data_IF_251165754939
#
_entry.id   IF_251165754939
#
_cell.length_a   1.000
_cell.length_b   1.000
_cell.length_c   1.000
_cell.angle_alpha   90.00
_cell.angle_beta   90.00
_cell.angle_gamma   90.00
#
_symmetry.space_group_name_H-M   'P 1'
#
loop_
_entity.id
_entity.type
_entity.pdbx_description
1 polymer ?
#
# COMPACT_ATOMS: atom_id res chain seq x y z
N UNK A 1 -22.04 -18.45 39.02
CA UNK A 1 -21.73 -17.06 38.36
C UNK A 1 -20.56 -16.13 38.39
N UNK A 2 -19.64 -16.13 37.01
CA UNK A 2 -18.35 -15.10 37.30
C UNK A 2 -18.64 -13.80 37.14
N UNK A 3 -18.44 -13.12 38.07
CA UNK A 3 -18.65 -11.37 38.03
C UNK A 3 -17.59 -10.67 36.55
N UNK A 4 -18.59 -10.48 35.80
CA UNK A 4 -17.90 -9.77 34.52
C UNK A 4 -17.58 -8.45 35.26
N UNK A 5 -16.64 -7.61 35.34
CA UNK A 5 -16.24 -6.29 35.55
C UNK A 5 -17.53 -5.23 35.22
N UNK A 6 -17.54 -4.14 35.89
CA UNK A 6 -18.63 -2.65 35.26
C UNK A 6 -18.28 -2.43 34.12
N UNK A 7 -17.39 -2.14 33.72
CA UNK A 7 -16.68 -1.89 32.48
C UNK A 7 -17.07 -1.93 31.08
N UNK A 8 -17.74 -3.69 31.65
CA UNK A 8 -18.79 -4.26 29.86
C UNK A 8 -19.84 -3.24 29.65
N UNK A 9 -20.62 -2.53 30.59
CA UNK A 9 -21.61 -2.01 30.94
C UNK A 9 -21.82 -0.61 30.69
N UNK A 10 -20.74 0.31 30.74
CA UNK A 10 -20.13 1.10 30.02
C UNK A 10 -19.95 1.65 28.40
N UNK A 11 -19.58 0.40 27.90
CA UNK A 11 -19.32 0.51 26.29
C UNK A 11 -20.00 0.46 25.52
N UNK A 12 -21.62 0.47 26.10
CA UNK A 12 -22.76 0.51 25.36
C UNK A 12 -23.33 1.53 25.19
N UNK A 13 -23.44 2.37 26.32
CA UNK A 13 -23.44 4.26 25.98
C UNK A 13 -22.81 5.12 24.73
N UNK A 14 -21.78 4.47 24.20
CA UNK A 14 -21.25 4.92 23.40
C UNK A 14 -21.03 4.55 22.18
N UNK A 15 -21.27 3.24 21.96
CA UNK A 15 -21.07 2.64 20.57
C UNK A 15 -19.72 2.03 20.43
N UNK A 16 -18.56 2.02 21.14
CA UNK A 16 -17.12 1.72 21.23
C UNK A 16 -16.94 0.26 20.98
N UNK A 17 -18.00 -0.73 20.95
CA UNK A 17 -17.54 -2.26 20.83
C UNK A 17 -16.65 -2.62 20.10
N UNK A 18 -17.26 -2.20 18.58
CA UNK A 18 -16.17 -2.38 17.04
C UNK A 18 -15.00 -1.47 17.39
N UNK A 19 -14.82 -0.53 17.92
CA UNK A 19 -13.33 0.59 17.93
C UNK A 19 -12.39 -0.38 18.50
N UNK A 20 -12.81 -1.06 19.87
CA UNK A 20 -11.82 -1.97 20.61
C UNK A 20 -11.35 -3.21 20.19
N UNK A 21 -12.62 -3.74 19.52
CA UNK A 21 -12.21 -4.98 18.92
C UNK A 21 -11.28 -4.81 17.36
N UNK A 22 -11.25 -3.66 16.72
CA UNK A 22 -10.48 -3.36 15.77
C UNK A 22 -8.74 -3.12 16.03
N UNK A 23 -8.24 -2.47 17.27
CA UNK A 23 -7.59 -2.16 17.73
C UNK A 23 -6.64 -3.05 18.22
N UNK A 24 -7.42 -4.50 18.82
CA UNK A 24 -7.07 -5.41 19.09
C UNK A 24 -6.56 -6.36 18.18
N UNK A 25 -6.86 -6.77 17.03
CA UNK A 25 -6.74 -7.16 15.76
C UNK A 25 -6.25 -6.31 14.81
N UNK A 26 -5.37 -5.37 15.34
CA UNK A 26 -4.08 -4.70 14.54
C UNK A 26 -3.52 -5.26 14.38
N UNK A 27 -2.53 -5.55 13.77
CA UNK A 27 -1.50 -6.24 13.21
C UNK A 27 -0.27 -6.42 14.17
N UNK A 28 0.19 -5.19 14.58
CA UNK A 28 1.13 -4.29 14.88
C UNK A 28 0.66 -4.15 16.92
N UNK A 29 -0.55 -4.45 17.28
CA UNK A 29 -0.61 -5.16 18.57
C UNK A 29 0.12 -5.97 20.02
N UNK A 30 0.28 -5.73 20.71
CA UNK A 30 1.17 -6.15 21.47
C UNK A 30 0.77 -8.20 21.36
N UNK A 31 0.15 -8.23 21.25
CA UNK A 31 -0.99 -9.59 21.34
C UNK A 31 -0.39 -10.34 19.88
N UNK A 32 0.10 -9.78 18.80
CA UNK A 32 0.18 -10.55 17.17
C UNK A 32 2.02 -9.83 17.08
N UNK A 33 2.67 -8.86 17.19
CA UNK A 33 3.84 -8.67 17.03
C UNK A 33 4.69 -9.42 17.00
N UNK A 34 4.63 -10.70 18.14
CA UNK A 34 5.48 -11.75 18.15
C UNK A 34 5.37 -12.71 16.68
N UNK A 35 4.50 -13.06 17.03
CA UNK A 35 3.54 -13.71 15.88
C UNK A 35 4.09 -13.59 14.21
N UNK A 36 3.67 -12.34 14.02
CA UNK A 36 4.00 -11.14 13.05
C UNK A 36 5.73 -11.32 12.59
N UNK A 37 6.11 -11.05 13.88
CA UNK A 37 7.47 -10.83 13.48
C UNK A 37 8.33 -11.99 13.33
N UNK A 38 8.05 -13.30 13.62
CA UNK A 38 8.12 -14.52 13.41
C UNK A 38 8.22 -14.93 11.88
N UNK A 39 7.05 -14.39 11.09
CA UNK A 39 6.20 -14.48 10.13
C UNK A 39 7.20 -14.09 9.15
N UNK A 40 7.41 -12.43 9.07
CA UNK A 40 8.49 -11.89 8.30
C UNK A 40 9.79 -12.48 8.42
N UNK A 41 10.73 -12.45 9.55
CA UNK A 41 11.78 -13.43 9.04
C UNK A 41 11.55 -14.47 8.47
N UNK A 42 10.60 -15.84 8.55
CA UNK A 42 10.68 -16.69 7.78
C UNK A 42 10.50 -16.40 6.64
N UNK A 43 9.44 -15.05 5.88
CA UNK A 43 9.52 -14.77 4.70
C UNK A 43 10.70 -14.39 3.98
N UNK A 44 11.57 -13.81 4.63
CA UNK A 44 13.02 -12.81 4.50
C UNK A 44 13.89 -14.05 4.06
N UNK A 45 14.13 -15.44 5.19
CA UNK A 45 14.52 -16.43 4.74
C UNK A 45 14.28 -17.22 3.68
N UNK A 46 13.04 -17.22 3.11
CA UNK A 46 12.68 -17.91 1.84
C UNK A 46 13.07 -16.90 0.47
N UNK A 47 12.91 -15.75 0.96
CA UNK A 47 13.40 -14.64 -0.47
C UNK A 47 15.01 -15.22 -0.20
N UNK A 48 15.12 -14.79 0.43
CA UNK A 48 16.63 -15.27 0.33
C UNK A 48 17.28 -16.71 -0.39
N UNK A 49 16.99 -17.38 -0.04
CA UNK A 49 17.09 -19.18 -0.34
C UNK A 49 16.50 -19.43 -1.71
N UNK A 50 15.61 -19.14 -1.45
CA UNK A 50 14.72 -19.36 -2.73
C UNK A 50 15.08 -18.04 -3.85
N UNK A 51 15.37 -17.22 -3.98
CA UNK A 51 15.85 -15.62 -4.98
C UNK A 51 14.35 -15.55 -4.72
N UNK A 52 13.22 -15.01 -4.50
CA UNK A 52 11.95 -14.90 -4.60
C UNK A 52 11.78 -13.24 -3.73
N UNK A 53 11.47 -12.39 -5.23
CA UNK A 53 10.51 -11.14 -3.94
C UNK A 53 9.24 -11.44 -3.51
N UNK A 54 9.08 -11.42 -1.90
CA UNK A 54 8.03 -11.74 -1.52
C UNK A 54 7.09 -10.62 -1.76
N UNK A 55 5.64 -10.32 -2.40
CA UNK A 55 4.69 -9.40 -1.99
C UNK A 55 3.61 -9.78 -1.47
N UNK A 56 2.89 -9.42 -0.13
CA UNK A 56 1.16 -9.36 0.54
C UNK A 56 0.32 -8.63 -0.73
N UNK A 57 -0.66 -9.37 -0.49
CA UNK A 57 -1.94 -8.21 -1.26
C UNK A 57 -3.08 -8.96 0.54
N UNK A 58 -3.51 -7.41 1.20
CA UNK A 58 -4.15 -7.75 1.79
C UNK A 58 -5.73 -6.52 1.66
N UNK A 59 -6.61 -6.52 2.57
CA UNK A 59 -7.82 -5.99 2.41
C UNK A 59 -8.09 -5.67 3.99
N UNK A 60 -9.46 -5.24 4.11
CA UNK A 60 -10.72 -5.71 5.20
C UNK A 60 -10.33 -4.36 6.14
N UNK A 61 -9.67 -3.44 5.11
CA UNK A 61 -9.20 -1.74 6.35
C UNK A 61 -9.91 -0.62 5.26
N UNK A 62 -10.97 -1.14 4.98
CA UNK A 62 -12.01 0.29 3.81
C UNK A 62 -10.93 1.63 3.01
N UNK A 63 -10.03 0.82 2.84
CA UNK A 63 -8.77 1.69 1.83
C UNK A 63 -8.02 1.06 1.38
N UNK A 64 -7.24 2.09 0.42
CA UNK A 64 -5.98 1.33 -0.40
C UNK A 64 -4.90 2.13 -0.12
N UNK A 65 -3.72 1.22 0.24
CA UNK A 65 -2.42 2.19 0.38
C UNK A 65 -1.31 1.20 0.16
N UNK A 66 0.18 1.32 0.22
CA UNK A 66 1.10 0.53 -0.05
C UNK A 66 2.38 0.63 0.97
N UNK A 67 2.94 -0.37 1.25
CA UNK A 67 3.56 -0.42 2.46
C UNK A 67 4.66 -1.06 1.93
N UNK A 68 5.97 -1.25 2.50
CA UNK A 68 7.04 -1.89 2.23
C UNK A 68 8.00 -2.26 3.32
N UNK A 69 8.42 -3.30 3.32
CA UNK A 69 9.51 -3.54 4.44
C UNK A 69 10.99 -3.60 3.67
N UNK A 70 11.89 -3.02 3.84
CA UNK A 70 13.41 -2.86 3.52
C UNK A 70 14.62 -3.35 4.61
N UNK A 71 15.94 -3.24 4.21
CA UNK A 71 16.82 -3.80 4.91
C UNK A 71 16.89 -1.82 5.68
N UNK A 72 17.64 -1.93 6.95
CA UNK A 72 17.98 -0.29 6.88
C UNK A 72 18.64 0.53 5.69
N UNK A 73 18.30 1.68 6.31
CA UNK A 73 19.43 2.84 5.35
C UNK A 73 21.12 2.61 5.58
N UNK A 74 21.18 2.14 6.53
CA UNK A 74 22.97 1.49 7.47
C UNK A 74 23.45 1.03 6.72
N UNK A 75 22.79 0.02 6.27
CA UNK A 75 23.24 -1.54 5.52
C UNK A 75 23.11 -1.13 3.79
N UNK A 76 22.87 0.00 3.00
CA UNK A 76 23.01 0.32 2.05
C UNK A 76 22.91 -0.31 0.81
N UNK A 77 21.57 -1.60 0.53
CA UNK A 77 21.44 -2.56 -0.45
C UNK A 77 20.79 -2.10 -1.23
N UNK A 78 21.10 -2.13 -3.00
CA UNK A 78 20.06 -2.04 -3.74
C UNK A 78 18.49 -2.79 -4.09
N UNK A 79 17.60 -2.36 -4.03
CA UNK A 79 16.48 -3.14 -4.21
C UNK A 79 16.45 -4.45 -4.90
N UNK A 80 16.83 -3.68 -5.94
CA UNK A 80 17.19 -5.83 -6.52
C UNK A 80 17.66 -6.52 -5.31
N UNK A 81 18.83 -6.69 -4.92
CA UNK A 81 19.38 -7.19 -4.11
C UNK A 81 19.11 -7.61 -2.40
N UNK A 82 18.29 -7.04 -2.77
CA UNK A 82 17.78 -6.54 -0.84
C UNK A 82 16.50 -8.05 -0.62
N UNK A 83 17.24 -8.64 -0.06
CA UNK A 83 16.37 -10.01 0.25
C UNK A 83 15.11 -9.66 1.39
N UNK A 84 15.03 -8.36 1.93
CA UNK A 84 14.23 -8.15 3.19
C UNK A 84 13.32 -6.98 2.23
N UNK A 85 13.24 -6.66 1.15
CA UNK A 85 12.25 -5.96 0.61
C UNK A 85 11.03 -6.77 0.61
N UNK A 86 10.28 -6.33 0.75
CA UNK A 86 9.10 -7.00 0.65
C UNK A 86 7.68 -5.96 0.09
N UNK A 87 7.06 -5.84 -0.59
CA UNK A 87 5.78 -4.91 -0.42
C UNK A 87 4.41 -5.78 -0.03
N UNK A 88 3.76 -4.76 0.70
CA UNK A 88 2.27 -5.06 0.58
C UNK A 88 1.14 -4.11 0.19
N UNK A 89 0.78 -5.03 -0.81
CA UNK A 89 -0.73 -4.12 -1.41
C UNK A 89 -2.09 -4.41 -0.47
N UNK A 90 -2.25 -3.00 -0.05
CA UNK A 90 -3.74 -2.64 0.73
C UNK A 90 -4.60 -2.50 -0.50
N UNK A 91 -5.62 -3.18 -1.00
CA UNK A 91 -6.74 -3.04 -1.53
C UNK A 91 -8.38 -3.68 -1.51
N UNK A 92 -8.62 -2.63 -0.56
CA UNK A 92 -10.14 -2.57 -0.18
C UNK A 92 -11.04 -1.61 -0.69
N UNK A 93 -11.78 -2.37 -0.95
CA UNK A 93 -13.56 -1.28 -0.76
C UNK A 93 -14.21 -1.69 -2.01
N UNK A 94 -15.03 -2.77 -1.68
CA UNK A 94 -16.26 -3.05 -3.16
C UNK A 94 -18.24 -2.87 -2.34
N UNK A 95 -17.96 -2.70 -1.14
CA UNK A 95 -19.24 -3.08 -0.32
C UNK A 95 -19.34 -2.20 0.72
N UNK A 96 -18.15 -2.13 1.79
CA UNK A 96 -19.00 -0.98 2.74
C UNK A 96 -18.59 -0.27 2.73
N UNK A 97 -18.79 1.26 4.08
CA UNK A 97 -18.64 2.44 4.23
C UNK A 97 -17.26 2.58 4.64
N UNK A 98 -16.84 3.98 3.96
CA UNK A 98 -15.36 3.87 3.42
C UNK A 98 -14.63 4.79 4.95
N UNK A 99 -13.55 4.67 5.52
CA UNK A 99 -13.33 5.20 6.83
C UNK A 99 -13.73 6.48 7.01
N UNK A 100 -13.81 7.65 8.36
CA UNK A 100 -13.96 8.59 8.31
C UNK A 100 -13.10 9.51 7.86
N UNK A 101 -12.83 10.56 7.49
CA UNK A 101 -11.96 11.53 7.04
C UNK A 101 -10.78 11.94 7.87
N UNK A 102 -11.23 12.02 9.33
CA UNK A 102 -10.34 12.00 10.23
C UNK A 102 -9.63 11.06 10.48
N UNK A 103 -9.58 9.71 10.43
CA UNK A 103 -9.12 8.32 10.79
C UNK A 103 -7.86 8.34 9.54
N UNK A 104 -8.35 8.41 8.10
CA UNK A 104 -7.48 8.78 6.86
C UNK A 104 -6.43 9.62 7.63
N UNK A 105 -6.79 10.66 7.97
CA UNK A 105 -5.72 11.98 8.23
C UNK A 105 -4.46 11.10 9.24
N UNK A 106 -5.44 10.74 10.18
CA UNK A 106 -4.83 10.41 11.70
C UNK A 106 -3.68 9.35 10.91
N UNK A 107 -4.36 8.11 10.00
CA UNK A 107 -3.37 7.22 9.42
C UNK A 107 -2.37 7.16 8.61
N UNK A 108 -2.53 8.52 8.04
CA UNK A 108 -1.23 9.06 6.86
C UNK A 108 -0.31 9.99 7.98
N UNK A 109 -0.18 10.34 9.18
CA UNK A 109 0.57 10.76 9.87
C UNK A 109 0.95 9.99 11.17
N UNK A 110 0.85 9.32 11.69
CA UNK A 110 0.85 8.18 12.95
C UNK A 110 1.47 7.17 12.35
N UNK A 111 3.08 6.84 11.96
CA UNK A 111 3.72 5.87 12.18
C UNK A 111 2.97 4.58 13.86
N UNK A 112 2.67 3.39 13.55
CA UNK A 112 2.62 2.68 14.53
C UNK A 112 3.41 2.19 15.10
N UNK A 113 4.52 2.67 16.36
CA UNK A 113 5.83 2.69 16.51
C UNK A 113 5.37 0.76 16.98
N UNK A 114 6.29 0.00 16.08
CA UNK A 114 5.78 -1.58 16.51
C UNK A 114 8.10 -1.91 16.80
N UNK A 115 7.99 -3.02 17.70
CA UNK A 115 9.20 -3.99 18.03
C UNK A 115 9.87 -4.42 17.12
N UNK A 116 10.78 -3.45 16.04
CA UNK A 116 11.50 -3.56 15.15
C UNK A 116 12.08 -4.72 15.15
N UNK A 117 11.86 -5.46 13.45
CA UNK A 117 12.96 -6.69 13.15
C UNK A 117 14.18 -6.04 12.94
N UNK A 118 15.43 -6.96 13.76
CA UNK A 118 16.88 -6.59 13.34
C UNK A 118 16.74 -6.07 12.09
N UNK A 119 17.57 -5.12 11.69
CA UNK A 119 18.08 -4.23 10.18
C UNK A 119 17.01 -4.44 9.51
N UNK A 120 15.57 -4.69 9.72
CA UNK A 120 14.39 -4.12 8.51
C UNK A 120 13.47 -2.94 8.84
N UNK A 121 13.27 -2.08 7.95
CA UNK A 121 12.65 -1.37 8.20
C UNK A 121 11.30 -1.18 7.28
N UNK A 122 10.00 -0.32 8.32
CA UNK A 122 8.44 -0.66 7.62
C UNK A 122 8.28 0.61 7.28
N UNK A 123 8.18 1.28 6.37
CA UNK A 123 7.10 2.26 5.91
C UNK A 123 6.32 2.15 4.85
N UNK A 124 5.26 3.13 4.70
CA UNK A 124 4.14 3.19 4.25
C UNK A 124 4.54 4.51 2.95
N UNK A 125 4.40 4.09 1.96
CA UNK A 125 4.96 4.53 0.75
C UNK A 125 4.07 5.64 0.32
N UNK A 126 4.20 7.01 -0.34
CA UNK A 126 4.04 8.31 -0.81
C UNK A 126 3.34 7.87 -2.11
N UNK A 127 2.65 7.34 -2.39
CA UNK A 127 2.10 6.41 -3.72
C UNK A 127 1.16 7.33 -4.63
N UNK A 128 -0.31 7.86 -3.83
CA UNK A 128 -1.13 8.40 -4.65
C UNK A 128 -0.91 10.08 -4.83
N UNK A 129 -0.70 10.41 -6.01
CA UNK A 129 -0.75 11.60 -6.18
C UNK A 129 -1.84 12.68 -7.24
N UNK A 130 -2.50 12.18 -7.38
CA UNK A 130 -3.80 12.93 -7.79
C UNK A 130 -5.50 12.35 -7.08
N UNK A 131 -5.88 13.10 -7.33
CA UNK A 131 -7.40 12.75 -6.78
C UNK A 131 -8.07 12.03 -8.21
N UNK A 132 -8.87 10.79 -7.84
CA UNK A 132 -9.80 10.56 -8.91
C UNK A 132 -10.76 11.09 -9.43
N UNK A 133 -11.24 12.24 -8.83
CA UNK A 133 -12.34 12.89 -9.27
C UNK A 133 -12.15 13.83 -10.06
N UNK A 134 -10.84 14.77 -9.73
CA UNK A 134 -10.74 15.51 -10.32
C UNK A 134 -9.31 15.88 -11.33
N UNK A 135 -8.31 14.83 -11.01
CA UNK A 135 -6.76 15.03 -11.40
C UNK A 135 -6.43 15.77 -10.82
N UNK A 136 -6.69 16.69 -9.86
CA UNK A 136 -5.67 17.40 -9.01
C UNK A 136 -4.66 17.11 -7.71
N UNK A 137 -3.96 17.58 -7.90
CA UNK A 137 -3.23 17.01 -6.59
C UNK A 137 -3.37 16.61 -5.70
N UNK A 138 -2.94 15.49 -4.58
CA UNK A 138 -3.24 15.33 -3.28
C UNK A 138 -2.26 15.99 -2.30
N UNK A 139 -2.61 16.17 -1.07
CA UNK A 139 -1.36 16.47 0.24
C UNK A 139 -1.32 15.19 0.91
N UNK A 140 -2.26 14.74 0.87
CA UNK A 140 -1.77 12.92 1.50
C UNK A 140 -1.89 11.94 0.34
N UNK A 141 -0.73 11.17 0.66
CA UNK A 141 -0.58 10.73 -0.86
C UNK A 141 -0.50 9.16 -0.50
N UNK A 142 -0.46 8.65 1.21
CA UNK A 142 -0.38 6.82 1.70
C UNK A 142 -1.54 6.32 1.24
N UNK A 143 -2.49 6.38 1.79
CA UNK A 143 -3.85 6.57 1.85
C UNK A 143 -5.42 6.74 1.04
N UNK A 144 -6.32 5.95 0.17
CA UNK A 144 -7.36 6.61 -0.67
C UNK A 144 -8.76 5.87 0.29
N UNK A 145 -9.22 6.49 0.59
CA UNK A 145 -10.42 6.06 0.65
C UNK A 145 -11.93 5.60 -0.08
N UNK A 146 -11.06 5.28 -1.45
CA UNK A 146 -11.69 5.39 -2.82
C UNK A 146 -11.88 3.74 -2.72
N UNK A 147 -12.89 3.52 -3.25
CA UNK A 147 -13.36 1.76 -3.88
C UNK A 147 -12.47 1.25 -4.98
N UNK A 148 -12.03 0.49 -4.75
CA UNK A 148 -10.38 0.22 -5.61
C UNK A 148 -10.58 -1.53 -5.49
N UNK A 149 -9.48 -1.86 -7.08
CA UNK A 149 -9.41 -2.99 -7.00
C UNK A 149 -7.96 -3.05 -7.22
N UNK A 150 -7.33 -3.98 -7.73
CA UNK A 150 -6.15 -4.10 -7.96
C UNK A 150 -5.68 -5.75 -9.40
N UNK A 151 -5.17 -5.48 -10.48
CA UNK A 151 -4.63 -6.63 -10.81
C UNK A 151 -3.03 -6.65 -10.94
N UNK A 152 -2.41 -7.96 -11.07
CA UNK A 152 -1.03 -8.27 -11.00
C UNK A 152 -0.79 -9.10 -12.26
N UNK A 153 0.31 -8.42 -12.74
CA UNK A 153 0.62 -9.38 -14.13
C UNK A 153 2.36 -9.40 -13.84
N UNK A 154 3.08 -10.24 -13.82
CA UNK A 154 4.58 -10.81 -14.20
C UNK A 154 4.97 -10.27 -15.63
N UNK A 155 5.88 -9.34 -15.93
CA UNK A 155 6.29 -8.25 -16.86
C UNK A 155 7.56 -9.05 -17.21
N UNK A 156 8.38 -9.40 -18.47
CA UNK A 156 9.54 -9.19 -18.55
C UNK A 156 9.68 -7.77 -19.72
N UNK A 157 10.66 -6.92 -18.81
CA UNK A 157 10.93 -5.79 -19.66
C UNK A 157 12.50 -5.30 -19.44
N UNK A 158 13.40 -5.62 -19.99
CA UNK A 158 14.27 -4.66 -20.34
C UNK A 158 14.03 -3.40 -20.35
N UNK A 159 13.82 -2.58 -19.97
CA UNK A 159 14.04 -0.83 -20.41
C UNK A 159 12.77 -0.33 -20.07
N UNK A 160 11.74 -0.40 -19.41
CA UNK A 160 11.18 0.66 -18.59
C UNK A 160 11.92 1.06 -17.96
N UNK A 161 12.02 2.55 -17.99
CA UNK A 161 12.08 3.49 -17.07
C UNK A 161 11.16 3.78 -16.24
N UNK A 162 10.95 3.94 -14.89
CA UNK A 162 10.24 3.90 -13.80
C UNK A 162 10.73 5.10 -12.91
N UNK A 163 8.97 5.95 -12.77
CA UNK A 163 7.75 5.44 -12.71
C UNK A 163 6.87 5.87 -14.01
N UNK A 164 6.36 5.07 -14.55
CA UNK A 164 5.34 5.61 -15.30
C UNK A 164 4.06 5.56 -14.94
N UNK A 165 3.50 7.14 -15.12
CA UNK A 165 2.20 7.85 -15.46
C UNK A 165 1.45 7.42 -14.24
N UNK A 166 1.30 8.40 -12.87
CA UNK A 166 0.02 8.50 -12.17
C UNK A 166 -1.29 9.90 -13.10
N UNK A 167 -1.76 9.18 -12.94
CA UNK A 167 -2.92 9.84 -13.71
C UNK A 167 -4.50 9.37 -14.60
N UNK A 168 -5.49 9.39 -14.80
CA UNK A 168 -6.61 9.35 -15.03
C UNK A 168 -6.23 8.48 -17.18
N UNK A 169 -5.81 7.11 -16.76
CA UNK A 169 -5.91 6.32 -17.94
C UNK A 169 -7.42 5.82 -18.50
N UNK A 170 -8.49 5.71 -17.62
CA UNK A 170 -9.63 5.20 -17.86
C UNK A 170 -10.59 5.82 -19.23
N UNK A 171 -10.64 5.16 -20.58
CA UNK A 171 -11.65 5.02 -20.82
C UNK A 171 -13.28 4.34 -20.80
N UNK A 172 -14.44 5.01 -20.81
CA UNK A 172 -15.90 3.95 -20.65
C UNK A 172 -15.74 2.14 -19.78
N UNK A 173 -14.49 1.46 -20.54
CA UNK A 173 -14.18 0.34 -20.10
C UNK A 173 -13.27 0.06 -19.00
N UNK A 174 -12.28 0.74 -18.44
CA UNK A 174 -11.43 0.66 -17.42
C UNK A 174 -10.36 0.12 -18.04
N UNK A 175 -9.91 -0.45 -19.13
CA UNK A 175 -8.79 -0.62 -19.56
C UNK A 175 -7.08 0.39 -19.56
N UNK A 176 -7.97 1.67 -19.86
CA UNK A 176 -6.84 2.52 -19.37
C UNK A 176 -6.91 3.21 -21.38
N UNK A 177 -6.74 4.29 -21.30
CA UNK A 177 -6.69 5.09 -22.74
C UNK A 177 -5.14 4.79 -23.50
N UNK A 178 -5.30 4.46 -24.53
CA UNK A 178 -3.91 4.57 -25.52
C UNK A 178 -3.74 5.98 -25.57
N UNK A 179 -4.21 6.77 -25.02
CA UNK A 179 -3.86 8.54 -24.65
C UNK A 179 -2.27 8.85 -23.84
N UNK A 180 -1.69 9.11 -24.81
CA UNK A 180 -0.34 9.75 -23.85
C UNK A 180 -0.63 10.13 -22.72
N UNK A 181 -0.08 9.78 -21.61
CA UNK A 181 0.17 10.57 -20.70
C UNK A 181 -0.44 11.92 -20.10
N UNK A 182 -1.74 12.20 -19.61
CA UNK A 182 -1.60 14.00 -19.51
C UNK A 182 -0.84 14.17 -18.37
N UNK A 183 0.62 14.16 -18.31
CA UNK A 183 1.47 14.80 -17.15
C UNK A 183 2.98 14.41 -17.46
N UNK A 184 3.76 15.84 -17.22
CA UNK A 184 5.07 15.73 -17.26
C UNK A 184 5.25 15.15 -15.65
N UNK A 185 6.27 14.28 -15.34
CA UNK A 185 6.73 13.67 -14.58
C UNK A 185 7.00 14.32 -13.05
N UNK A 186 6.02 14.40 -12.03
CA UNK A 186 6.56 14.92 -10.48
C UNK A 186 7.50 14.28 -10.13
N UNK A 187 8.37 15.11 -9.91
CA UNK A 187 10.05 14.81 -9.40
C UNK A 187 9.31 14.35 -7.46
N UNK A 188 8.85 13.76 -7.34
CA UNK A 188 7.98 13.49 -5.72
C UNK A 188 9.25 12.99 -4.99
N UNK A 189 9.03 12.63 -4.21
CA UNK A 189 10.66 11.78 -2.71
C UNK A 189 10.59 10.03 -3.12
N UNK A 190 9.46 10.21 -3.55
CA UNK A 190 9.58 8.21 -3.88
C UNK A 190 10.20 8.50 -5.45
N UNK A 191 10.14 9.40 -6.07
CA UNK A 191 11.01 9.14 -7.86
C UNK A 191 12.80 9.68 -7.29
N UNK A 192 12.87 10.60 -6.14
CA UNK A 192 14.11 11.54 -5.66
C UNK A 192 15.21 10.24 -5.17
N UNK A 193 14.37 9.38 -4.50
CA UNK A 193 15.12 8.34 -3.80
C UNK A 193 15.69 7.56 -4.13
N UNK A 194 14.87 6.89 -5.69
CA UNK A 194 14.96 5.92 -6.76
C UNK A 194 16.07 6.57 -7.63
N UNK A 195 16.22 7.87 -7.68
CA UNK A 195 16.80 8.02 -9.26
C UNK A 195 18.31 7.75 -9.09
N UNK A 196 19.24 7.73 -7.98
CA UNK A 196 20.39 7.12 -7.87
C UNK A 196 21.08 6.07 -7.98
N UNK A 197 20.39 4.87 -7.35
CA UNK A 197 20.89 3.65 -6.76
C UNK A 197 20.24 2.58 -6.93
N UNK A 198 19.00 2.55 -7.52
CA UNK A 198 18.39 1.20 -8.02
C UNK A 198 18.56 0.87 -9.35
N UNK A 199 19.25 -0.21 -9.47
CA UNK A 199 19.66 -1.07 -10.70
C UNK A 199 18.42 -1.96 -10.85
N UNK A 200 17.97 -1.66 -11.75
CA UNK A 200 16.78 -2.81 -12.40
C UNK A 200 16.42 -4.20 -13.10
N UNK A 201 15.99 -4.64 -12.80
CA UNK A 201 16.33 -6.36 -12.99
C UNK A 201 15.24 -6.59 -14.11
N UNK A 202 15.80 -8.28 -14.55
CA UNK A 202 15.31 -7.86 -15.92
C UNK A 202 13.73 -8.73 -16.53
N UNK A 203 12.97 -8.62 -14.87
CA UNK A 203 11.81 -9.20 -14.99
C UNK A 203 11.24 -8.73 -13.88
N UNK A 204 9.79 -8.03 -13.71
CA UNK A 204 9.16 -7.32 -12.75
C UNK A 204 7.69 -7.87 -12.23
N UNK A 205 7.57 -8.13 -11.32
CA UNK A 205 5.62 -7.45 -10.80
C UNK A 205 5.14 -6.36 -11.56
N UNK A 206 4.07 -6.67 -12.22
CA UNK A 206 3.34 -5.18 -12.51
C UNK A 206 2.37 -4.86 -11.74
N UNK A 207 1.63 -4.35 -10.85
CA UNK A 207 0.80 -4.04 -10.22
C UNK A 207 -0.14 -2.96 -10.47
N UNK A 208 -1.46 -3.24 -11.49
CA UNK A 208 -2.26 -1.97 -11.48
C UNK A 208 -3.46 -1.70 -10.37
N UNK A 209 -3.74 -0.79 -10.30
CA UNK A 209 -4.77 -0.15 -8.64
C UNK A 209 -6.05 0.71 -9.79
N UNK A 210 -6.61 0.36 -9.42
CA UNK A 210 -7.99 1.47 -10.01
C UNK A 210 -8.39 1.86 -8.58
N UNK A 211 -8.65 2.81 -8.39
CA UNK A 211 -9.61 4.21 -7.59
C UNK A 211 -10.71 4.85 -7.97
N UNK A 212 -12.11 4.29 -7.86
CA UNK A 212 -13.71 4.65 -8.16
C UNK A 212 -13.49 6.21 -7.27
N UNK A 213 -13.92 6.95 -8.99
CA UNK A 213 -14.06 8.89 -7.72
C UNK A 213 -15.71 8.62 -6.73
N UNK A 214 -15.08 9.43 -5.64
CA UNK A 214 -16.64 9.67 -4.67
C UNK A 214 -17.45 10.30 -5.35
N UNK A 215 -17.40 11.28 -6.58
CA UNK A 215 -18.24 12.08 -7.12
C UNK A 215 -19.17 10.98 -8.42
N UNK A 216 -20.41 10.91 -8.62
CA UNK A 216 -21.00 10.08 -9.53
C UNK A 216 -21.60 11.37 -10.23
N UNK A 217 -21.30 11.27 -11.46
CA UNK A 217 -21.56 12.22 -12.64
C UNK A 217 -22.66 11.40 -13.62
N UNK A 218 -23.10 12.67 -14.50
CA UNK A 218 -24.40 11.78 -15.39
C UNK A 218 -23.85 10.40 -15.76
N UNK A 219 -22.62 10.22 -16.74
CA UNK A 219 -22.68 9.38 -17.18
C UNK A 219 -22.04 7.79 -16.08
N UNK A 220 -22.04 8.29 -15.52
CA UNK A 220 -21.43 7.32 -14.32
C UNK A 220 -20.29 7.25 -13.43
N UNK A 221 -19.59 6.52 -12.72
CA UNK A 221 -18.47 6.98 -11.76
C UNK A 221 -17.59 7.26 -12.44
N UNK A 222 -16.23 8.14 -12.78
CA UNK A 222 -15.17 7.78 -13.08
C UNK A 222 -13.85 6.78 -12.55
N UNK A 223 -12.62 6.32 -12.82
CA UNK A 223 -11.52 5.95 -12.46
C UNK A 223 -10.31 6.47 -12.94
N UNK A 224 -9.57 6.37 -11.32
CA UNK A 224 -7.91 6.15 -12.07
C UNK A 224 -7.08 5.10 -11.81
N UNK A 225 -6.08 4.98 -12.76
CA UNK A 225 -5.30 3.63 -12.54
C UNK A 225 -3.69 4.33 -12.02
N UNK A 226 -3.42 3.32 -11.17
CA UNK A 226 -1.93 3.62 -10.54
C UNK A 226 -1.51 2.50 -11.01
N UNK A 227 -0.04 2.34 -11.37
CA UNK A 227 0.57 1.69 -11.83
C UNK A 227 2.17 1.23 -10.71
N UNK A 228 2.46 0.47 -9.86
CA UNK A 228 3.58 -0.36 -9.71
C UNK A 228 4.05 -1.28 -9.73
N UNK A 229 5.31 -0.93 -9.69
CA UNK A 229 6.18 -1.88 -10.57
C UNK A 229 7.27 -2.32 -8.94
N UNK A 230 7.12 -4.13 -8.78
CA UNK A 230 8.04 -4.48 -7.72
C UNK A 230 9.28 -5.52 -8.57
N UNK A 231 10.42 -5.00 -8.70
CA UNK A 231 11.73 -5.71 -9.22
C UNK A 231 11.02 -7.02 -8.56
N UNK A 232 12.33 -8.23 -9.51
CA UNK A 232 12.28 -9.71 -8.76
C UNK A 232 13.61 -9.69 -7.74
N UNK A 233 13.69 -10.17 -6.90
CA UNK A 233 15.07 -10.68 -6.18
C UNK A 233 16.27 -11.15 -7.24
N UNK A 234 17.38 -10.36 -7.23
CA UNK A 234 18.26 -10.98 -7.86
C UNK A 234 19.63 -11.56 -7.44
N UNK A 235 20.67 -12.25 -8.31
CA UNK A 235 21.45 -12.69 -7.55
C UNK A 235 22.79 -12.23 -7.12
#
# INVERSE_FOLDING_TARGET
>A
MRNVPLVKQTNSIFGLPELYDDLLDEWTHENHIEERNRALVRFQQISREKNVRITFFSGDVHCCGISRFQTDESEHSPSIYDHRLMYQIISSAIVNMPPSKMAIRVAHRFKTKWNPIDRTEEEVIDFFERKPETGGKVFHKKFRPNRNWCYFKQCDSTGATFPISLGPTSTQDGEGSQQAPIHHHSHGKFCHEHDQHDIFGTSNLKIRLWLESAQKHDEGRQFVAFDLLIPNLEK
#
